data_IF_068608500545
#
_entry.id   IF_068608500545
#
_cell.length_a   1.000
_cell.length_b   1.000
_cell.length_c   1.000
_cell.angle_alpha   90.00
_cell.angle_beta   90.00
_cell.angle_gamma   90.00
#
_symmetry.space_group_name_H-M   'P 1'
#
loop_
_entity.id
_entity.type
_entity.pdbx_description
1 polymer ?
#
# COMPACT_ATOMS: atom_id res chain seq x y z
N UNK A 1 29.22 26.42 9.15
CA UNK A 1 28.42 25.35 8.26
C UNK A 1 28.41 23.80 9.06
N UNK A 2 27.56 23.53 9.59
CA UNK A 2 27.16 22.54 10.19
C UNK A 2 27.24 21.21 9.11
N UNK A 3 27.91 20.17 8.80
CA UNK A 3 28.25 19.25 8.22
C UNK A 3 26.91 18.06 7.94
N UNK A 4 26.43 18.07 7.27
CA UNK A 4 25.33 17.23 7.13
C UNK A 4 26.03 16.13 6.91
N UNK A 5 24.80 15.14 8.35
CA UNK A 5 25.39 14.06 9.02
C UNK A 5 24.57 13.14 8.07
N UNK A 6 24.90 12.67 6.96
CA UNK A 6 23.94 11.18 6.18
C UNK A 6 24.16 10.30 6.69
N UNK A 7 24.66 9.97 7.79
CA UNK A 7 25.15 8.80 8.42
C UNK A 7 24.15 8.09 9.71
N UNK A 8 23.25 9.47 9.83
CA UNK A 8 22.07 9.84 10.93
C UNK A 8 21.06 8.96 10.28
N UNK A 9 20.52 8.25 10.57
CA UNK A 9 19.08 7.06 11.08
C UNK A 9 18.29 7.61 11.42
N UNK A 10 17.03 7.85 10.67
CA UNK A 10 15.95 8.44 11.48
C UNK A 10 15.18 7.64 11.84
N UNK A 11 14.13 7.62 12.79
CA UNK A 11 13.52 6.70 13.83
C UNK A 11 11.43 7.37 13.05
N UNK A 12 11.41 5.96 12.04
CA UNK A 12 10.36 6.35 11.84
C UNK A 12 8.93 5.72 12.78
N UNK A 13 8.51 6.72 13.39
CA UNK A 13 7.44 6.36 14.54
C UNK A 13 6.14 7.23 14.26
N UNK A 14 5.48 7.19 13.20
CA UNK A 14 3.84 7.74 13.49
C UNK A 14 3.25 6.86 14.30
N UNK A 15 2.40 7.32 15.26
CA UNK A 15 1.12 6.92 15.71
C UNK A 15 0.54 6.20 15.11
N UNK A 16 -0.38 5.11 14.80
CA UNK A 16 -1.86 5.37 14.23
C UNK A 16 -2.89 5.50 14.54
N UNK A 17 -3.26 6.68 13.72
CA UNK A 17 -4.95 7.22 13.55
C UNK A 17 -5.81 6.73 13.06
N UNK A 18 -6.75 6.02 13.68
CA UNK A 18 -8.04 5.75 12.61
C UNK A 18 -8.68 6.70 12.10
N UNK A 19 -8.80 8.02 12.81
CA UNK A 19 -9.54 8.83 12.41
C UNK A 19 -9.70 9.05 10.76
N UNK A 20 -8.09 9.63 10.19
CA UNK A 20 -7.98 9.79 9.07
C UNK A 20 -8.55 8.81 7.85
N UNK A 21 -8.25 7.25 8.34
CA UNK A 21 -9.02 6.42 7.67
C UNK A 21 -10.80 6.01 7.52
N UNK A 22 -11.15 6.68 8.51
CA UNK A 22 -12.49 6.79 8.63
C UNK A 22 -13.07 7.47 7.71
N UNK A 23 -12.19 8.76 7.81
CA UNK A 23 -12.81 9.86 6.73
C UNK A 23 -12.79 9.52 4.98
N UNK A 24 -11.45 9.09 4.78
CA UNK A 24 -11.45 8.42 3.19
C UNK A 24 -12.84 7.36 3.29
N UNK A 25 -13.02 6.58 4.38
CA UNK A 25 -14.07 5.39 3.88
C UNK A 25 -15.50 6.45 3.15
N UNK A 26 -15.49 7.83 3.36
CA UNK A 26 -16.40 8.58 2.25
C UNK A 26 -16.30 8.51 0.52
N UNK A 27 -15.11 7.99 0.15
CA UNK A 27 -14.86 8.13 -1.00
C UNK A 27 -14.69 6.76 -1.67
N UNK A 28 -14.79 5.48 -0.53
CA UNK A 28 -15.33 3.97 -0.97
C UNK A 28 -16.45 3.83 -0.89
N UNK A 29 -17.13 4.71 -0.03
CA UNK A 29 -18.79 4.40 -0.10
C UNK A 29 -19.42 5.19 -1.19
N UNK A 30 -18.84 5.65 -2.40
CA UNK A 30 -19.86 6.51 -3.28
C UNK A 30 -19.34 4.86 -4.63
N UNK A 31 -18.56 4.33 -4.43
CA UNK A 31 -18.35 3.25 -5.02
C UNK A 31 -18.79 1.80 -4.33
N UNK A 32 -19.32 1.81 -3.50
CA UNK A 32 -19.99 0.56 -2.69
C UNK A 32 -19.98 -0.78 -3.58
N UNK A 33 -21.54 -0.34 -4.71
CA UNK A 33 -21.90 -1.21 -5.54
C UNK A 33 -21.17 -1.83 -6.02
N UNK A 34 -20.09 -1.14 -6.41
CA UNK A 34 -19.31 -1.77 -7.45
C UNK A 34 -18.20 -2.65 -6.84
N UNK A 35 -17.85 -2.16 -5.46
CA UNK A 35 -17.22 -2.86 -3.93
C UNK A 35 -17.81 -4.49 -3.80
N UNK A 36 -19.37 -4.29 -3.86
CA UNK A 36 -19.45 -5.28 -3.26
C UNK A 36 -19.86 -6.32 -4.11
N UNK A 37 -20.14 -5.94 -5.84
CA UNK A 37 -20.08 -7.09 -6.86
C UNK A 37 -18.82 -7.44 -6.58
N UNK A 38 -17.64 -6.73 -7.13
CA UNK A 38 -16.58 -7.34 -6.64
C UNK A 38 -15.89 -8.09 -5.70
N UNK A 39 -16.57 -8.11 -4.88
CA UNK A 39 -16.46 -8.95 -3.50
C UNK A 39 -17.25 -10.23 -4.13
N UNK A 40 -18.59 -10.28 -4.51
CA UNK A 40 -19.50 -11.35 -4.83
C UNK A 40 -18.79 -12.24 -5.74
N UNK A 41 -18.51 -11.69 -7.08
CA UNK A 41 -17.48 -12.22 -7.94
C UNK A 41 -16.73 -12.93 -6.97
N UNK A 42 -16.10 -12.65 -6.82
CA UNK A 42 -14.47 -13.01 -6.16
C UNK A 42 -14.99 -14.41 -4.66
N UNK A 43 -16.11 -14.15 -4.05
CA UNK A 43 -16.59 -15.32 -3.13
C UNK A 43 -16.66 -16.50 -4.58
N UNK A 44 -17.52 -16.25 -5.60
CA UNK A 44 -18.12 -16.98 -6.46
C UNK A 44 -16.53 -17.88 -6.86
N UNK A 45 -15.76 -16.78 -7.33
CA UNK A 45 -14.42 -17.62 -7.67
C UNK A 45 -13.90 -18.50 -6.86
N UNK A 46 -14.00 -17.97 -5.75
CA UNK A 46 -12.82 -18.81 -4.54
C UNK A 46 -13.76 -20.30 -4.24
N UNK A 47 -14.97 -19.83 -4.25
CA UNK A 47 -16.15 -21.35 -3.96
C UNK A 47 -15.36 -22.17 -5.44
N UNK A 48 -16.23 -21.72 -6.50
CA UNK A 48 -15.60 -22.59 -7.62
C UNK A 48 -13.93 -22.84 -7.94
N UNK A 49 -13.37 -22.37 -7.56
CA UNK A 49 -11.78 -23.15 -7.62
C UNK A 49 -11.35 -23.88 -6.74
N UNK A 50 -12.30 -24.13 -5.46
CA UNK A 50 -12.23 -25.38 -4.08
C UNK A 50 -13.34 -26.42 -4.86
N UNK A 51 -13.91 -26.25 -5.93
CA UNK A 51 -14.22 -27.18 -6.38
C UNK A 51 -13.36 -28.40 -7.03
N UNK A 52 -12.20 -28.19 -7.46
CA UNK A 52 -11.12 -28.88 -8.30
C UNK A 52 -10.78 -29.85 -7.53
N UNK A 53 -10.09 -29.45 -5.95
CA UNK A 53 -9.73 -30.99 -5.65
C UNK A 53 -10.95 -31.69 -5.09
N UNK A 54 -12.26 -31.36 -5.09
CA UNK A 54 -13.34 -32.43 -4.95
C UNK A 54 -13.38 -33.79 -6.07
N UNK A 55 -13.18 -32.82 -7.28
CA UNK A 55 -13.64 -33.45 -8.75
C UNK A 55 -12.27 -34.37 -8.56
N UNK A 56 -10.97 -33.82 -8.46
CA UNK A 56 -9.84 -35.12 -7.92
C UNK A 56 -10.20 -36.08 -7.41
N UNK A 57 -10.51 -35.71 -5.72
CA UNK A 57 -11.36 -36.95 -5.22
C UNK A 57 -12.00 -38.06 -5.76
N UNK A 58 -13.21 -37.51 -6.12
CA UNK A 58 -14.33 -38.02 -7.00
C UNK A 58 -13.31 -39.23 -8.35
N UNK A 59 -12.73 -38.65 -8.61
CA UNK A 59 -11.70 -39.31 -9.99
C UNK A 59 -11.23 -40.11 -9.05
N UNK A 60 -10.30 -40.22 -8.38
CA UNK A 60 -9.23 -41.14 -7.71
C UNK A 60 -9.92 -42.39 -6.75
N UNK A 61 -11.07 -42.00 -6.33
CA UNK A 61 -11.78 -42.90 -5.63
C UNK A 61 -12.84 -43.61 -5.55
N UNK A 62 -13.81 -42.74 -7.56
CA UNK A 62 -14.58 -43.59 -7.68
C UNK A 62 -14.45 -44.29 -9.08
N UNK A 63 -13.72 -42.58 -9.85
CA UNK A 63 -13.90 -43.06 -11.44
C UNK A 63 -13.26 -44.08 -12.13
N UNK A 64 -11.40 -43.77 -11.31
CA UNK A 64 -10.77 -45.06 -11.63
C UNK A 64 -10.74 -46.27 -11.35
N UNK A 65 -10.69 -46.76 -10.10
CA UNK A 65 -11.26 -48.18 -9.52
C UNK A 65 -12.46 -48.83 -10.51
N UNK A 66 -13.66 -47.74 -11.15
CA UNK A 66 -14.48 -48.26 -11.75
C UNK A 66 -14.25 -48.66 -13.08
N UNK A 67 -13.21 -47.98 -12.87
CA UNK A 67 -12.56 -47.86 -15.07
C UNK A 67 -13.62 -47.07 -16.19
N UNK A 68 -13.98 -46.52 -14.90
CA UNK A 68 -15.57 -45.65 -16.19
C UNK A 68 -14.83 -44.01 -16.74
N UNK A 69 -14.08 -44.77 -18.10
CA UNK A 69 -13.74 -43.76 -18.76
C UNK A 69 -14.62 -42.79 -19.18
N UNK A 70 -15.76 -42.40 -19.68
CA UNK A 70 -16.88 -41.45 -19.39
C UNK A 70 -16.64 -40.55 -18.27
N UNK A 71 -17.17 -41.33 -17.37
CA UNK A 71 -16.97 -40.25 -16.17
C UNK A 71 -15.64 -39.65 -15.73
N UNK A 72 -14.80 -40.04 -15.64
CA UNK A 72 -12.93 -39.57 -15.47
C UNK A 72 -13.06 -38.00 -16.88
N UNK A 73 -13.56 -38.39 -18.10
CA UNK A 73 -13.89 -37.28 -19.09
C UNK A 73 -14.67 -36.44 -18.53
N UNK A 74 -15.85 -36.52 -17.58
CA UNK A 74 -16.95 -36.08 -17.41
C UNK A 74 -16.20 -34.92 -15.93
N UNK A 75 -15.43 -35.46 -14.91
CA UNK A 75 -14.64 -35.12 -14.22
C UNK A 75 -13.79 -33.83 -14.63
N UNK A 76 -12.67 -34.66 -15.56
CA UNK A 76 -12.04 -33.57 -15.83
C UNK A 76 -12.26 -32.47 -16.48
N UNK A 77 -13.31 -32.37 -17.64
CA UNK A 77 -13.96 -30.95 -17.69
C UNK A 77 -14.67 -30.26 -17.49
N UNK A 78 -15.41 -31.07 -16.16
CA UNK A 78 -15.81 -30.13 -15.10
C UNK A 78 -14.37 -29.18 -13.91
N UNK A 79 -13.11 -30.07 -14.02
CA UNK A 79 -12.38 -29.47 -13.67
C UNK A 79 -11.90 -28.27 -14.38
N UNK A 80 -11.51 -28.63 -15.98
CA UNK A 80 -11.12 -27.45 -16.55
C UNK A 80 -11.85 -26.37 -16.71
N UNK A 81 -13.23 -26.64 -16.40
CA UNK A 81 -14.65 -25.57 -16.49
C UNK A 81 -14.50 -25.02 -15.24
N UNK A 82 -14.56 -25.03 -13.65
CA UNK A 82 -13.95 -24.60 -12.88
C UNK A 82 -12.59 -23.47 -12.78
N UNK A 83 -11.54 -24.20 -13.07
CA UNK A 83 -10.30 -23.48 -13.95
C UNK A 83 -10.74 -22.13 -14.36
N UNK A 84 -11.40 -22.59 -15.42
CA UNK A 84 -11.67 -21.46 -16.55
C UNK A 84 -12.74 -20.33 -15.82
N UNK A 85 -13.65 -20.46 -14.81
CA UNK A 85 -15.02 -19.76 -14.86
C UNK A 85 -14.14 -18.98 -13.80
N UNK A 86 -13.59 -19.83 -13.08
CA UNK A 86 -12.84 -18.73 -11.51
C UNK A 86 -11.81 -17.67 -12.19
N UNK A 87 -10.88 -18.27 -13.21
CA UNK A 87 -10.15 -17.19 -13.92
C UNK A 87 -10.82 -16.20 -14.81
N UNK A 88 -12.09 -16.32 -15.40
CA UNK A 88 -13.22 -15.31 -15.82
C UNK A 88 -13.55 -14.59 -14.93
N UNK A 89 -14.10 -14.91 -13.72
CA UNK A 89 -14.64 -14.05 -12.41
C UNK A 89 -13.29 -13.36 -12.23
N UNK A 90 -12.56 -14.02 -11.72
CA UNK A 90 -10.88 -13.11 -11.16
C UNK A 90 -10.86 -11.84 -12.21
N UNK A 91 -10.64 -12.08 -13.33
CA UNK A 91 -10.79 -11.17 -14.43
C UNK A 91 -11.77 -9.96 -14.56
N UNK A 92 -12.81 -10.24 -14.36
CA UNK A 92 -14.18 -9.30 -14.41
C UNK A 92 -13.82 -8.60 -13.36
N UNK A 93 -13.74 -9.32 -12.14
CA UNK A 93 -13.39 -8.21 -10.51
C UNK A 93 -12.68 -7.58 -10.50
N UNK A 94 -11.32 -7.79 -11.37
CA UNK A 94 -9.90 -7.16 -11.02
C UNK A 94 -10.44 -5.94 -12.22
N UNK A 95 -11.22 -5.79 -13.42
CA UNK A 95 -11.72 -4.75 -14.31
C UNK A 95 -12.60 -4.20 -13.04
N UNK A 96 -13.36 -4.14 -12.87
CA UNK A 96 -13.63 -4.10 -11.96
C UNK A 96 -13.12 -3.27 -10.76
N UNK A 97 -12.64 -3.53 -10.15
CA UNK A 97 -11.54 -3.38 -8.91
C UNK A 97 -10.83 -1.83 -9.48
N UNK A 98 -10.29 -2.43 -10.65
CA UNK A 98 -9.35 -1.45 -11.17
C UNK A 98 -9.93 0.05 -11.71
N UNK A 99 -11.25 0.11 -12.37
CA UNK A 99 -12.27 1.25 -12.68
C UNK A 99 -12.66 1.81 -11.12
N UNK A 100 -13.24 1.47 -9.85
CA UNK A 100 -13.23 2.06 -9.24
C UNK A 100 -12.31 2.68 -8.45
N UNK A 101 -10.94 1.87 -8.20
CA UNK A 101 -9.74 2.66 -7.88
C UNK A 101 -9.37 3.99 -8.67
N UNK A 102 -9.73 3.90 -9.89
CA UNK A 102 -9.14 5.02 -10.86
C UNK A 102 -10.36 6.11 -10.87
N UNK A 103 -11.36 6.23 -10.30
CA UNK A 103 -12.47 7.09 -10.18
C UNK A 103 -12.43 7.65 -8.46
N UNK A 104 -11.63 6.46 -7.90
CA UNK A 104 -11.42 7.02 -6.36
C UNK A 104 -10.26 8.14 -6.16
N UNK A 105 -9.17 7.93 -7.33
CA UNK A 105 -8.19 8.79 -7.14
C UNK A 105 -8.52 10.15 -8.18
N UNK A 106 -9.65 9.67 -8.91
CA UNK A 106 -9.79 11.01 -8.96
C UNK A 106 -10.89 12.24 -8.52
N UNK A 107 -12.17 11.43 -7.59
CA UNK A 107 -12.35 12.14 -6.66
C UNK A 107 -11.30 12.65 -5.73
N UNK A 108 -10.58 11.92 -4.96
CA UNK A 108 -9.78 12.63 -3.58
C UNK A 108 -8.56 13.81 -4.75
N UNK A 109 -7.84 13.78 -6.18
CA UNK A 109 -7.36 14.52 -6.51
C UNK A 109 -8.30 15.39 -7.24
N UNK A 110 -9.21 15.84 -7.39
CA UNK A 110 -10.82 16.65 -7.98
C UNK A 110 -10.50 17.96 -6.60
N UNK A 111 -11.00 17.01 -5.68
CA UNK A 111 -11.47 17.52 -4.06
C UNK A 111 -9.96 18.26 -3.62
N UNK A 112 -8.87 17.47 -3.39
CA UNK A 112 -7.21 17.96 -3.12
C UNK A 112 -6.90 19.31 -3.79
N UNK A 113 -7.34 19.04 -5.87
CA UNK A 113 -6.69 19.98 -6.08
C UNK A 113 -7.59 21.05 -6.09
N UNK A 114 -9.06 21.25 -5.74
CA UNK A 114 -10.24 22.43 -5.55
C UNK A 114 -9.33 22.99 -4.62
N UNK A 115 -9.14 22.37 -3.55
CA UNK A 115 -8.94 23.37 -1.89
C UNK A 115 -7.75 23.77 -2.41
N UNK A 116 -6.05 23.27 -3.22
CA UNK A 116 -5.37 23.78 -3.34
C UNK A 116 -5.56 24.92 -3.98
N UNK A 117 -6.41 25.22 -4.69
CA UNK A 117 -6.20 26.58 -5.28
C UNK A 117 -7.05 27.38 -4.65
N UNK A 118 -7.66 27.23 -3.57
CA UNK A 118 -8.18 28.13 -2.57
C UNK A 118 -7.07 28.44 -1.25
N UNK A 119 -6.26 27.97 -1.31
CA UNK A 119 -4.81 28.06 -0.16
C UNK A 119 -4.39 29.24 -0.94
N UNK A 120 -3.75 30.25 0.49
CA UNK A 120 -3.43 31.45 0.67
C UNK A 120 -1.90 31.22 0.05
N UNK A 121 -1.33 32.01 -0.21
CA UNK A 121 0.52 31.92 -1.21
C UNK A 121 1.22 31.59 0.11
N UNK A 122 1.11 31.99 1.30
CA UNK A 122 2.05 32.04 2.35
C UNK A 122 2.09 30.20 2.48
N UNK A 123 0.94 29.48 2.12
CA UNK A 123 1.20 27.95 1.58
C UNK A 123 2.07 27.46 1.23
N UNK A 124 2.08 28.08 -0.08
CA UNK A 124 3.35 27.79 -1.51
C UNK A 124 4.83 28.78 -0.70
N UNK A 125 4.79 29.55 0.16
CA UNK A 125 6.22 29.82 0.39
C UNK A 125 6.34 29.14 1.24
N UNK A 126 5.99 28.72 2.58
CA UNK A 126 6.50 28.04 3.43
C UNK A 126 7.04 26.35 3.21
N UNK A 127 6.59 25.99 1.79
CA UNK A 127 6.27 24.63 1.88
C UNK A 127 7.06 24.47 0.01
N UNK A 128 8.51 23.74 0.51
CA UNK A 128 8.73 22.87 -1.18
C UNK A 128 7.95 22.59 -1.90
N UNK A 129 7.47 23.02 -3.54
CA UNK A 129 6.39 22.64 -4.37
C UNK A 129 6.91 20.86 -5.01
N UNK A 130 8.12 20.57 -4.73
CA UNK A 130 8.30 18.95 -4.62
C UNK A 130 7.37 18.26 -3.13
N UNK A 131 7.09 18.54 -2.48
CA UNK A 131 6.30 18.33 -1.57
C UNK A 131 4.87 18.16 -1.86
N UNK A 132 4.03 19.13 -2.26
CA UNK A 132 3.05 19.49 -3.07
C UNK A 132 2.83 18.43 -3.89
N UNK A 133 3.55 18.07 -4.83
CA UNK A 133 3.38 17.31 -5.89
C UNK A 133 3.43 15.99 -5.64
N UNK A 134 4.11 15.51 -4.97
CA UNK A 134 4.35 14.30 -4.09
C UNK A 134 3.11 13.76 -3.34
N UNK A 135 2.31 15.07 -2.95
CA UNK A 135 1.37 14.31 -2.13
C UNK A 135 -0.25 14.26 -2.75
N UNK A 136 -0.23 15.35 -4.21
CA UNK A 136 -1.31 15.12 -5.31
C UNK A 136 -1.31 14.02 -5.82
N UNK A 137 0.03 13.22 -6.39
CA UNK A 137 0.13 12.15 -7.21
C UNK A 137 0.50 10.61 -6.52
N UNK A 138 2.16 10.68 -5.56
CA UNK A 138 2.19 9.52 -4.61
C UNK A 138 1.02 9.01 -4.01
N UNK A 139 1.21 9.98 -2.69
CA UNK A 139 0.27 9.54 -1.75
C UNK A 139 -1.28 9.31 -2.05
N UNK A 140 -2.13 9.77 -3.08
CA UNK A 140 -3.14 9.96 -3.58
C UNK A 140 -3.17 7.98 -4.14
N UNK A 141 -2.35 7.62 -5.33
CA UNK A 141 -2.10 6.57 -5.85
C UNK A 141 -2.02 5.79 -4.58
N UNK A 142 -1.38 5.41 -3.82
CA UNK A 142 -1.27 4.61 -2.41
C UNK A 142 -1.71 4.27 -2.13
N UNK A 143 -2.69 5.10 -1.69
CA UNK A 143 -3.91 5.15 -0.85
C UNK A 143 -5.50 4.81 -1.24
N UNK A 144 -5.17 5.16 -2.54
CA UNK A 144 -6.63 4.37 -3.67
C UNK A 144 -6.07 2.43 -4.18
N UNK A 145 -4.76 2.88 -3.95
CA UNK A 145 -4.33 0.85 -4.11
C UNK A 145 -4.86 0.34 -2.61
N UNK A 146 -4.93 0.80 -1.28
CA UNK A 146 -4.86 0.30 -0.45
C UNK A 146 -6.37 0.61 0.16
N UNK A 147 -7.27 1.50 -0.70
CA UNK A 147 -8.57 1.46 -0.42
C UNK A 147 -9.05 0.31 -1.04
N UNK A 148 -9.25 0.09 -2.62
CA UNK A 148 -9.36 -0.42 -3.39
C UNK A 148 -9.01 -2.25 -3.00
N UNK A 149 -7.81 -2.19 -3.95
CA UNK A 149 -6.95 -3.34 -3.29
C UNK A 149 -6.71 -4.50 -2.34
N UNK A 150 -6.24 -3.30 -1.29
CA UNK A 150 -5.53 -3.44 -0.19
C UNK A 150 -6.95 -4.22 0.92
N UNK A 151 -8.01 -3.53 0.90
CA UNK A 151 -9.05 -3.99 1.67
C UNK A 151 -10.01 -4.68 1.24
N UNK A 152 -10.23 -4.92 -0.55
CA UNK A 152 -10.82 -6.06 -0.58
C UNK A 152 -10.13 -6.75 -0.83
N UNK A 153 -8.81 -7.42 -0.89
CA UNK A 153 -8.11 -8.50 -1.17
C UNK A 153 -7.78 -9.16 0.55
N UNK A 154 -8.25 -8.00 1.50
CA UNK A 154 -8.03 -8.69 2.85
C UNK A 154 -9.37 -9.40 3.70
N UNK A 155 -10.44 -8.70 2.98
CA UNK A 155 -11.93 -9.31 2.88
C UNK A 155 -11.65 -10.64 2.42
N UNK A 156 -11.26 -10.74 0.99
CA UNK A 156 -11.21 -12.17 0.10
C UNK A 156 -10.13 -12.99 0.89
N UNK A 157 -9.02 -12.98 1.69
CA UNK A 157 -8.27 -13.89 1.77
C UNK A 157 -8.90 -14.27 3.58
N UNK A 158 -9.62 -13.27 4.02
CA UNK A 158 -10.58 -14.23 5.35
C UNK A 158 -11.50 -15.17 4.58
N UNK A 159 -12.50 -14.78 3.71
CA UNK A 159 -13.10 -15.56 2.68
C UNK A 159 -12.79 -17.14 2.42
N UNK A 160 -11.70 -16.59 1.55
CA UNK A 160 -10.64 -17.65 1.43
C UNK A 160 -10.06 -18.60 2.25
N UNK A 161 -9.93 -18.07 3.52
CA UNK A 161 -9.38 -19.00 5.05
C UNK A 161 -10.73 -19.20 4.94
N UNK A 162 -12.61 -18.76 5.40
CA UNK A 162 -13.03 -19.71 5.97
C UNK A 162 -13.28 -20.94 5.00
N UNK A 163 -13.41 -20.23 3.93
CA UNK A 163 -13.99 -21.44 2.62
C UNK A 163 -13.31 -22.79 2.39
N UNK A 164 -11.58 -22.41 2.69
CA UNK A 164 -10.55 -23.66 2.70
C UNK A 164 -10.95 -23.97 3.83
N UNK A 165 -11.22 -23.77 4.95
CA UNK A 165 -11.26 -24.32 6.21
C UNK A 165 -12.50 -25.64 6.30
N UNK A 166 -13.73 -24.51 6.08
CA UNK A 166 -15.04 -25.22 5.38
C UNK A 166 -14.75 -26.97 4.51
N UNK A 167 -14.60 -26.61 3.40
CA UNK A 167 -14.15 -27.36 2.44
C UNK A 167 -13.27 -28.39 3.49
N UNK A 168 -12.20 -28.38 3.70
CA UNK A 168 -11.15 -29.11 4.38
C UNK A 168 -11.82 -30.11 5.26
N UNK A 169 -13.10 -29.53 6.61
CA UNK A 169 -13.88 -30.53 7.36
C UNK A 169 -14.87 -31.19 6.67
N UNK A 170 -15.07 -31.00 5.71
CA UNK A 170 -16.25 -31.29 4.73
C UNK A 170 -15.44 -33.06 4.09
N UNK A 171 -14.50 -32.97 4.19
CA UNK A 171 -13.54 -33.92 3.63
C UNK A 171 -13.06 -34.77 4.37
N UNK A 172 -12.46 -34.43 5.65
CA UNK A 172 -12.18 -35.04 6.35
C UNK A 172 -11.47 -34.13 7.91
N UNK A 173 -12.61 -34.23 9.02
CA UNK A 173 -12.03 -33.51 9.65
C UNK A 173 -10.73 -33.89 10.72
N UNK A 174 -10.40 -35.47 10.25
CA UNK A 174 -9.15 -35.85 11.28
C UNK A 174 -7.89 -35.38 10.42
N UNK A 175 -7.60 -35.21 9.43
CA UNK A 175 -7.23 -34.56 8.51
C UNK A 175 -6.74 -33.44 8.63
N UNK A 176 -7.65 -32.59 8.53
CA UNK A 176 -7.76 -30.86 8.70
C UNK A 176 -7.49 -30.84 10.37
N UNK A 177 -7.43 -31.39 11.03
CA UNK A 177 -7.08 -31.02 12.67
C UNK A 177 -5.66 -31.18 12.71
N UNK A 178 -4.45 -31.75 11.72
CA UNK A 178 -3.09 -32.32 10.94
C UNK A 178 -2.57 -31.29 10.88
N UNK A 179 -3.50 -30.54 9.59
CA UNK A 179 -3.23 -29.26 8.74
C UNK A 179 -3.10 -28.21 10.05
N UNK A 180 -4.22 -27.97 10.84
CA UNK A 180 -4.35 -26.56 11.80
C UNK A 180 -3.43 -26.91 13.06
N UNK A 181 -3.11 -28.08 13.41
CA UNK A 181 -2.10 -28.05 14.63
C UNK A 181 -0.55 -27.59 14.02
N UNK A 182 -0.35 -27.55 12.39
CA UNK A 182 0.68 -26.98 11.60
C UNK A 182 0.44 -25.14 12.21
N UNK A 183 -0.92 -24.32 12.14
CA UNK A 183 -0.95 -22.92 12.24
C UNK A 183 -0.19 -22.61 13.64
N UNK A 184 -0.48 -23.00 15.02
CA UNK A 184 0.38 -22.48 15.75
C UNK A 184 2.17 -22.14 16.19
N UNK A 185 2.81 -23.66 15.49
CA UNK A 185 4.00 -23.45 15.04
C UNK A 185 4.47 -22.15 13.85
N UNK A 186 3.39 -21.86 12.90
CA UNK A 186 3.55 -20.79 11.75
C UNK A 186 3.85 -19.89 12.21
N UNK A 187 2.09 -19.67 13.01
CA UNK A 187 2.38 -17.92 14.05
C UNK A 187 3.58 -17.55 14.70
N UNK A 188 4.00 -18.93 15.76
CA UNK A 188 5.00 -18.51 16.70
C UNK A 188 6.42 -18.07 16.02
N UNK A 189 6.82 -19.25 14.76
CA UNK A 189 7.62 -18.59 13.87
C UNK A 189 7.46 -16.96 13.14
N UNK A 190 6.60 -16.55 12.52
CA UNK A 190 6.13 -15.53 11.81
C UNK A 190 6.14 -14.46 13.23
N UNK A 191 5.59 -13.91 14.13
CA UNK A 191 6.35 -13.77 15.15
C UNK A 191 7.69 -13.16 15.55
N UNK A 192 8.19 -14.42 15.59
CA UNK A 192 9.83 -13.92 15.81
C UNK A 192 10.48 -14.03 14.51
N UNK A 193 10.34 -13.75 13.45
CA UNK A 193 11.07 -13.47 11.68
C UNK A 193 10.57 -12.17 11.63
N UNK A 194 9.21 -11.78 12.04
CA UNK A 194 8.85 -10.30 11.62
C UNK A 194 9.58 -9.26 12.17
N UNK A 195 10.06 -9.04 13.40
CA UNK A 195 10.85 -8.54 13.65
C UNK A 195 12.27 -8.10 13.40
N UNK A 196 12.40 -9.63 13.25
CA UNK A 196 13.95 -9.23 12.16
C UNK A 196 13.64 -8.77 10.87
N UNK A 197 12.61 -9.01 9.83
CA UNK A 197 12.39 -8.85 8.45
C UNK A 197 12.24 -6.86 8.64
N UNK A 198 11.58 -6.82 9.99
CA UNK A 198 11.36 -5.15 9.74
C UNK A 198 12.26 -4.50 10.11
N UNK A 199 13.24 -4.81 10.86
CA UNK A 199 14.26 -3.93 11.12
C UNK A 199 15.76 -4.15 10.18
N UNK A 200 15.73 -5.03 9.30
CA UNK A 200 16.41 -5.52 8.04
C UNK A 200 15.61 -3.85 7.39
N UNK A 201 14.39 -4.03 6.78
CA UNK A 201 13.89 -3.01 5.63
C UNK A 201 14.00 -1.67 6.17
N UNK A 202 14.06 -1.57 8.07
CA UNK A 202 14.25 -0.36 7.87
C UNK A 202 15.77 0.62 7.80
N UNK A 203 16.37 -0.71 7.72
CA UNK A 203 18.05 -0.62 7.65
C UNK A 203 18.28 -0.27 6.09
N UNK A 204 17.53 -1.06 5.36
CA UNK A 204 17.92 -0.45 3.46
C UNK A 204 17.16 0.90 3.30
N UNK A 205 16.20 1.39 4.41
CA UNK A 205 15.41 2.76 3.82
C UNK A 205 15.80 3.87 4.15
N UNK A 206 16.91 3.80 5.71
CA UNK A 206 17.64 4.73 5.77
C UNK A 206 18.92 4.56 5.16
N UNK A 207 19.22 3.88 5.18
CA UNK A 207 20.83 4.01 4.15
C UNK A 207 20.57 4.51 1.92
N UNK A 208 18.95 4.15 1.90
CA UNK A 208 18.64 4.83 0.92
C UNK A 208 18.35 5.92 0.60
N UNK A 209 17.71 6.51 1.93
CA UNK A 209 17.82 8.00 2.17
C UNK A 209 19.00 8.75 2.07
N UNK A 210 19.39 8.18 3.03
CA UNK A 210 21.35 8.72 2.84
C UNK A 210 21.70 8.92 1.71
N UNK A 211 21.83 7.95 0.70
CA UNK A 211 22.36 7.97 -0.73
C UNK A 211 21.77 8.92 -1.79
N UNK A 212 20.48 8.92 -1.50
CA UNK A 212 19.66 9.39 -2.44
C UNK A 212 19.50 11.33 -1.87
N UNK A 213 19.27 11.57 -0.68
CA UNK A 213 20.10 12.85 -0.19
C UNK A 213 21.30 13.35 -0.46
N UNK A 214 22.57 12.17 -0.29
CA UNK A 214 24.02 12.63 -0.74
C UNK A 214 23.66 12.91 -2.78
N UNK A 215 23.06 12.18 -3.17
CA UNK A 215 22.79 12.74 -4.85
C UNK A 215 22.36 13.65 -5.07
N UNK A 216 21.08 14.28 -4.39
CA UNK A 216 20.35 15.60 -4.72
C UNK A 216 21.44 16.60 -4.21
N UNK A 217 22.40 16.77 -3.44
CA UNK A 217 23.21 17.05 -2.76
C UNK A 217 24.00 17.53 -4.20
N UNK A 218 24.98 16.40 -4.08
CA UNK A 218 25.75 16.36 -5.62
C UNK A 218 25.40 16.57 -6.72
N UNK A 219 24.73 16.75 -7.23
CA UNK A 219 24.03 16.87 -8.60
C UNK A 219 23.43 18.31 -8.23
N UNK A 220 22.80 19.21 -7.12
CA UNK A 220 22.97 20.20 -6.78
C UNK A 220 23.92 21.39 -6.94
N UNK A 221 25.02 20.83 -6.26
CA UNK A 221 26.56 21.61 -5.94
C UNK A 221 27.50 21.12 -7.46
N UNK A 222 27.11 20.45 -8.15
CA UNK A 222 27.85 20.36 -9.56
C UNK A 222 28.88 21.05 -9.94
N UNK A 223 28.53 22.31 -9.93
CA UNK A 223 29.03 23.55 -10.37
C UNK A 223 30.42 23.84 -9.69
N UNK A 224 30.20 23.67 -8.10
CA UNK A 224 31.19 23.73 -7.44
C UNK A 224 31.92 22.51 -7.07
N UNK A 225 31.72 21.43 -7.40
CA UNK A 225 32.52 20.01 -7.10
C UNK A 225 33.22 20.27 -8.60
N UNK A 226 32.96 20.50 -9.44
CA UNK A 226 33.75 21.11 -10.59
C UNK A 226 34.66 22.17 -10.38
N UNK A 227 34.05 23.07 -10.21
CA UNK A 227 35.01 24.80 -9.54
C UNK A 227 36.31 24.02 -9.00
N UNK A 228 36.19 23.48 -7.85
CA UNK A 228 37.32 22.56 -7.19
C UNK A 228 38.07 21.49 -7.44
N UNK A 229 38.02 20.51 -8.49
CA UNK A 229 38.15 19.60 -8.91
C UNK A 229 38.24 18.22 -7.87
N UNK A 230 36.72 18.29 -7.35
CA UNK A 230 36.51 17.40 -6.17
C UNK A 230 35.83 16.09 -6.80
N UNK A 231 35.46 16.16 -7.93
CA UNK A 231 34.97 14.39 -8.69
C UNK A 231 35.33 13.07 -8.15
N UNK A 232 36.56 13.18 -8.21
CA UNK A 232 36.96 11.88 -7.37
C UNK A 232 36.59 11.66 -5.78
N UNK A 233 36.91 12.98 -5.01
CA UNK A 233 36.39 13.09 -3.87
C UNK A 233 34.76 12.52 -3.24
N UNK A 234 33.68 12.79 -4.13
CA UNK A 234 32.64 13.04 -3.86
C UNK A 234 32.14 11.39 -4.68
N UNK A 235 32.67 11.28 -6.09
CA UNK A 235 32.75 9.39 -6.31
C UNK A 235 33.14 8.73 -4.92
N UNK A 236 34.07 8.77 -4.45
CA UNK A 236 34.41 8.01 -3.37
C UNK A 236 33.28 8.21 -2.18
N UNK A 237 33.55 9.34 -1.74
CA UNK A 237 31.69 9.13 -0.84
C UNK A 237 30.55 8.56 -1.15
N UNK A 238 29.89 8.65 -2.65
CA UNK A 238 29.50 8.15 -3.63
C UNK A 238 29.19 6.25 -2.96
N UNK A 239 30.63 5.77 -3.56
CA UNK A 239 31.57 4.48 -3.61
C UNK A 239 30.52 3.84 -1.94
N UNK A 240 31.14 4.93 -1.06
CA UNK A 240 31.22 4.16 0.34
C UNK A 240 29.44 4.14 0.83
N UNK A 241 28.34 4.82 0.35
CA UNK A 241 26.75 5.20 0.85
C UNK A 241 26.33 3.97 -0.29
N UNK A 242 27.07 4.09 -1.52
CA UNK A 242 26.16 2.57 -2.37
C UNK A 242 26.37 1.43 -1.88
N UNK A 243 27.76 1.32 -1.20
CA UNK A 243 28.51 -0.04 -0.52
C UNK A 243 27.52 0.00 0.91
N UNK A 244 27.54 0.67 1.16
CA UNK A 244 26.44 0.71 2.88
C UNK A 244 24.95 -0.16 2.13
N UNK A 245 24.81 0.66 1.09
CA UNK A 245 23.41 0.15 0.78
C UNK A 245 23.20 -1.04 0.03
N UNK A 246 24.06 -0.95 -0.58
CA UNK A 246 24.46 -2.89 -0.77
C UNK A 246 24.18 -3.67 0.26
N UNK A 247 25.11 -3.62 1.17
CA UNK A 247 25.57 -4.69 2.48
C UNK A 247 24.09 -4.54 3.26
N UNK A 248 23.37 -3.62 3.68
CA UNK A 248 22.43 -3.62 3.93
C UNK A 248 20.73 -4.15 3.04
N UNK A 249 20.98 -3.88 2.04
CA UNK A 249 19.92 -4.70 1.02
C UNK A 249 19.91 -6.55 1.34
N UNK A 250 21.24 -7.01 0.90
CA UNK A 250 22.10 -8.01 1.07
C UNK A 250 21.71 -8.71 1.99
N UNK A 251 21.73 -7.88 3.39
CA UNK A 251 21.35 -8.39 4.87
C UNK A 251 19.71 -8.53 4.77
N UNK A 252 18.94 -7.51 4.17
CA UNK A 252 17.06 -7.85 4.08
C UNK A 252 16.85 -8.86 2.93
N UNK A 253 17.72 -9.35 1.94
CA UNK A 253 17.36 -10.08 0.97
C UNK A 253 17.84 -11.65 1.66
N UNK A 254 18.58 -11.75 2.62
CA UNK A 254 18.95 -12.98 3.30
C UNK A 254 17.97 -13.09 4.39
N UNK A 255 17.22 -12.24 5.02
CA UNK A 255 16.33 -12.40 6.27
C UNK A 255 15.33 -12.58 5.85
N UNK A 256 14.87 -12.26 3.92
CA UNK A 256 13.36 -12.46 3.70
C UNK A 256 13.77 -13.69 3.12
N UNK A 257 14.72 -14.36 2.27
CA UNK A 257 14.56 -15.74 2.21
C UNK A 257 14.68 -16.85 2.88
N UNK A 258 15.12 -16.11 4.31
CA UNK A 258 15.06 -17.24 5.76
C UNK A 258 13.57 -17.37 6.15
N UNK A 259 12.77 -16.16 5.93
CA UNK A 259 11.16 -16.11 6.35
C UNK A 259 10.54 -17.45 5.18
N UNK A 260 10.91 -16.58 3.91
CA UNK A 260 10.19 -17.95 3.09
C UNK A 260 10.70 -19.35 3.19
N UNK A 261 12.06 -19.77 3.13
CA UNK A 261 12.55 -21.24 3.52
C UNK A 261 11.76 -21.93 4.71
N UNK A 262 11.57 -20.54 6.03
CA UNK A 262 11.01 -21.26 6.91
C UNK A 262 9.18 -21.91 6.73
N UNK A 263 8.88 -20.75 6.05
CA UNK A 263 7.57 -21.21 5.44
C UNK A 263 7.18 -22.40 4.95
N UNK A 264 7.91 -22.81 3.96
CA UNK A 264 8.32 -23.68 3.31
C UNK A 264 8.46 -24.78 3.46
N UNK A 265 9.10 -24.84 4.74
CA UNK A 265 9.91 -25.97 5.22
C UNK A 265 8.48 -26.68 6.75
N UNK A 266 7.77 -25.68 6.94
CA UNK A 266 6.46 -25.50 8.12
C UNK A 266 5.59 -26.43 7.36
N UNK A 267 5.47 -25.98 5.43
CA UNK A 267 4.30 -26.33 5.22
C UNK A 267 4.71 -27.94 4.18
N UNK A 268 6.07 -28.03 4.65
CA UNK A 268 6.59 -29.19 4.01
C UNK A 268 6.38 -30.27 5.14
N UNK A 269 6.33 -30.15 6.53
CA UNK A 269 6.40 -30.96 7.46
C UNK A 269 4.94 -31.07 7.59
N UNK A 270 4.21 -30.43 7.61
CA UNK A 270 2.57 -30.47 7.57
C UNK A 270 2.31 -31.26 6.67
N UNK A 271 2.54 -31.29 5.49
CA UNK A 271 2.48 -32.15 3.89
C UNK A 271 2.64 -33.64 4.42
N UNK A 272 3.60 -33.49 5.16
CA UNK A 272 4.75 -35.04 5.68
C UNK A 272 4.08 -35.87 6.51
N UNK A 273 3.37 -34.84 7.76
CA UNK A 273 2.75 -35.25 9.17
C UNK A 273 1.14 -35.56 8.18
N UNK A 274 0.67 -34.93 7.15
CA UNK A 274 -0.77 -35.52 6.73
C UNK A 274 -0.66 -36.76 5.49
N UNK A 275 0.36 -37.14 5.01
CA UNK A 275 0.38 -38.20 4.54
C UNK A 275 1.01 -39.08 5.13
N UNK A 276 1.38 -39.06 6.20
CA UNK A 276 1.57 -40.03 7.69
C UNK A 276 0.45 -40.52 8.35
N UNK A 277 -0.08 -39.62 8.90
CA UNK A 277 -1.44 -39.97 9.75
C UNK A 277 -2.60 -40.51 8.61
N UNK A 278 -2.31 -39.71 7.61
CA UNK A 278 -3.35 -40.65 6.74
C UNK A 278 -3.11 -41.40 6.23
N UNK A 279 -2.30 -42.32 5.74
CA UNK A 279 -1.67 -43.74 5.33
C UNK A 279 -1.78 -44.78 6.17
N UNK A 280 -0.31 -44.06 7.26
CA UNK A 280 0.18 -45.42 8.20
C UNK A 280 -0.80 -44.96 9.82
N UNK A 281 -1.27 -44.42 10.08
CA UNK A 281 -2.03 -43.63 11.45
C UNK A 281 -3.63 -43.95 11.25
N UNK A 282 -4.48 -43.68 10.13
CA UNK A 282 -6.03 -43.89 10.19
C UNK A 282 -5.62 -45.33 9.31
N UNK A 283 -5.21 -45.13 7.75
CA UNK A 283 -5.56 -46.25 7.15
C UNK A 283 -6.61 -46.42 6.59
N UNK A 284 -6.15 -46.91 5.50
CA UNK A 284 -7.10 -47.44 4.40
C UNK A 284 -8.32 -48.60 4.98
N UNK A 285 -9.63 -48.77 4.82
CA UNK A 285 -10.53 -47.51 4.02
C UNK A 285 -11.22 -46.32 4.47
N UNK A 286 -10.05 -46.11 5.84
CA UNK A 286 -11.00 -45.32 6.55
C UNK A 286 -10.34 -44.04 6.13
N UNK A 287 -10.11 -43.47 5.41
CA UNK A 287 -9.09 -42.43 4.51
C UNK A 287 -8.40 -42.77 3.54
N UNK A 288 -9.49 -42.60 1.76
CA UNK A 288 -9.09 -42.79 0.44
C UNK A 288 -8.17 -41.88 0.19
N UNK A 289 -7.46 -42.54 -0.52
CA UNK A 289 -6.06 -41.48 -1.63
C UNK A 289 -6.74 -40.36 -1.92
N UNK A 290 -7.92 -40.47 -2.74
CA UNK A 290 -8.55 -39.25 -2.95
C UNK A 290 -9.01 -37.91 -2.36
N UNK A 291 -8.92 -38.56 -0.76
CA UNK A 291 -9.14 -37.74 0.48
C UNK A 291 -8.05 -36.84 0.79
N UNK A 292 -7.00 -37.61 1.01
CA UNK A 292 -5.43 -37.25 0.86
C UNK A 292 -4.83 -36.66 -0.17
N UNK A 293 -5.08 -36.55 -1.14
CA UNK A 293 -5.07 -35.53 -2.31
C UNK A 293 -5.62 -34.03 -2.11
N UNK A 294 -7.02 -34.61 -2.25
CA UNK A 294 -7.80 -32.89 -1.92
C UNK A 294 -7.22 -32.59 -1.14
N UNK A 295 -7.09 -33.28 0.42
CA UNK A 295 -6.76 -32.78 1.34
C UNK A 295 -5.28 -31.84 1.55
N UNK A 296 -4.35 -32.36 0.43
CA UNK A 296 -2.72 -31.89 0.39
C UNK A 296 -3.31 -30.63 -0.70
N UNK A 297 -3.91 -30.82 -1.66
CA UNK A 297 -4.26 -29.51 -2.80
C UNK A 297 -4.89 -28.28 -1.86
N UNK A 298 -5.91 -28.12 -0.26
CA UNK A 298 -6.24 -27.91 0.14
C UNK A 298 -5.47 -26.89 1.32
N UNK A 299 -4.45 -27.84 1.56
CA UNK A 299 -3.39 -27.86 2.39
C UNK A 299 -2.13 -26.57 1.61
N UNK A 300 -2.04 -26.46 0.64
CA UNK A 300 -1.33 -25.77 -0.35
C UNK A 300 -1.92 -24.73 -0.06
N UNK A 301 -3.75 -24.48 -0.42
CA UNK A 301 -4.22 -23.31 -0.85
C UNK A 301 -4.17 -21.93 0.65
N UNK A 302 -4.36 -23.02 1.75
CA UNK A 302 -4.77 -22.51 3.16
C UNK A 302 -3.45 -21.45 3.67
N UNK A 303 -2.13 -21.71 3.24
CA UNK A 303 -1.14 -21.15 4.42
C UNK A 303 -0.87 -20.01 3.10
N UNK A 304 -1.69 -20.09 2.01
CA UNK A 304 -1.44 -18.34 1.45
C UNK A 304 -2.13 -17.07 1.78
N UNK A 305 -3.22 -17.07 1.94
CA UNK A 305 -4.20 -15.86 2.38
C UNK A 305 -3.49 -15.51 3.86
N UNK A 306 -2.54 -16.62 5.03
CA UNK A 306 -2.23 -16.23 5.83
C UNK A 306 -0.95 -15.45 6.03
N UNK A 307 -0.43 -15.52 5.39
CA UNK A 307 1.28 -14.59 4.95
C UNK A 307 0.23 -13.86 4.02
N UNK A 308 -0.66 -13.64 3.25
CA UNK A 308 -1.02 -12.49 2.41
C UNK A 308 -1.37 -11.81 3.66
N UNK A 309 -2.04 -11.75 4.47
CA UNK A 309 -2.78 -11.28 5.45
C UNK A 309 -1.71 -10.30 6.08
N UNK A 310 -0.91 -10.66 6.73
CA UNK A 310 0.37 -10.31 7.38
C UNK A 310 1.23 -9.44 7.10
N UNK A 311 1.06 -9.52 5.16
CA UNK A 311 1.31 -8.77 4.17
C UNK A 311 0.79 -7.17 4.11
N UNK A 312 -0.48 -7.70 3.77
CA UNK A 312 -1.73 -6.34 3.76
C UNK A 312 -1.57 -5.68 4.87
N UNK A 313 -1.14 -6.35 6.30
CA UNK A 313 -1.14 -5.42 7.15
C UNK A 313 -0.14 -3.96 7.36
N UNK A 314 1.37 -4.36 6.71
CA UNK A 314 2.52 -3.67 6.55
C UNK A 314 2.05 -2.31 5.01
N UNK A 315 1.00 -2.07 4.31
CA UNK A 315 0.65 -1.64 3.40
C UNK A 315 -0.62 -0.65 3.87
N UNK A 316 -1.27 -1.56 4.94
CA UNK A 316 -2.37 -0.34 5.66
C UNK A 316 -2.03 0.61 6.11
N UNK A 317 -0.61 0.12 7.08
CA UNK A 317 -0.01 0.90 8.38
C UNK A 317 0.54 2.51 7.13
N UNK A 318 0.80 1.88 6.02
CA UNK A 318 1.67 2.97 5.59
C UNK A 318 0.63 3.83 4.36
N UNK A 319 -0.56 3.63 4.49
CA UNK A 319 -1.48 4.43 3.70
C UNK A 319 -1.79 5.06 4.51
N UNK A 320 -2.67 4.48 5.94
CA UNK A 320 -2.87 5.78 7.03
C UNK A 320 -1.85 6.91 7.08
N UNK A 321 -0.55 6.53 6.64
CA UNK A 321 0.73 7.59 6.99
C UNK A 321 -0.04 8.55 5.61
N UNK A 322 0.22 8.05 4.93
CA UNK A 322 -0.43 9.03 3.26
C UNK A 322 -1.77 9.76 3.67
N UNK A 323 -2.71 9.06 4.14
CA UNK A 323 -3.84 9.59 4.22
C UNK A 323 -3.87 10.86 5.09
N UNK A 324 -3.23 10.80 6.44
CA UNK A 324 -3.12 11.95 7.24
C UNK A 324 -2.36 13.11 6.39
N UNK A 325 -1.30 12.54 5.77
CA UNK A 325 -0.68 13.80 4.89
C UNK A 325 -1.25 14.81 3.84
N UNK A 326 -2.14 13.61 3.17
CA UNK A 326 -3.53 14.20 1.98
C UNK A 326 -4.67 15.41 3.36
N UNK A 327 -4.90 14.42 4.06
CA UNK A 327 -5.94 15.32 5.07
C UNK A 327 -5.57 16.55 5.73
N UNK A 328 -4.40 16.54 5.94
CA UNK A 328 -3.66 17.67 6.66
C UNK A 328 -3.37 18.78 5.51
N UNK A 329 -3.74 18.39 4.00
CA UNK A 329 -3.28 19.34 3.20
C UNK A 329 -4.85 19.78 2.94
N UNK A 330 -5.72 18.92 3.13
CA UNK A 330 -7.20 19.34 2.77
C UNK A 330 -7.96 20.03 4.31
N UNK A 331 -7.23 20.09 5.44
CA UNK A 331 -7.86 20.69 6.62
C UNK A 331 -6.92 22.34 6.68
N UNK A 332 -5.98 22.15 5.72
CA UNK A 332 -5.32 23.74 5.63
C UNK A 332 -6.17 24.97 5.47
N UNK A 333 -6.22 25.78 6.36
CA UNK A 333 -7.20 27.24 6.52
C UNK A 333 -7.09 27.55 5.27
N UNK A 334 -8.32 28.05 4.56
CA UNK A 334 -8.42 29.09 3.39
C UNK A 334 -8.79 30.55 4.08
N UNK A 335 -7.43 31.44 4.48
CA UNK A 335 -7.49 32.50 5.06
C UNK A 335 -7.95 33.67 4.23
N UNK A 336 -8.19 33.56 3.09
CA UNK A 336 -8.26 34.76 2.20
C UNK A 336 -9.90 34.28 1.52
N UNK A 337 -11.12 34.46 1.97
CA UNK A 337 -12.38 34.26 1.16
C UNK A 337 -13.01 35.18 0.90
N UNK A 338 -13.97 35.29 0.08
CA UNK A 338 -14.49 36.23 -0.15
C UNK A 338 -15.73 36.43 1.13
N UNK A 339 -15.98 37.98 0.89
CA UNK A 339 -17.03 38.26 1.95
C UNK A 339 -18.37 38.04 1.52
N UNK A 340 -18.97 37.67 2.59
CA UNK A 340 -20.68 37.53 2.04
C UNK A 340 -21.12 37.86 1.37
N UNK A 341 -21.01 39.67 1.21
CA UNK A 341 -21.35 40.56 0.54
C UNK A 341 -20.56 40.97 -0.49
N UNK A 342 -19.87 40.42 -1.43
CA UNK A 342 -18.70 40.44 -2.16
C UNK A 342 -19.43 41.07 -3.16
N UNK A 343 -18.92 41.84 -4.35
CA UNK A 343 -19.79 42.19 -5.28
C UNK A 343 -18.42 42.13 -6.79
N UNK A 344 -19.33 42.17 -7.75
CA UNK A 344 -18.17 41.63 -8.99
C UNK A 344 -16.82 43.42 -9.04
N UNK A 345 -16.13 43.19 -9.24
CA UNK A 345 -14.84 44.17 -9.15
C UNK A 345 -15.46 45.31 -10.48
N UNK A 346 -15.72 46.64 -10.64
CA UNK A 346 -15.91 47.33 -11.25
C UNK A 346 -14.44 47.46 -12.17
N UNK A 347 -14.65 47.70 -13.68
CA UNK A 347 -13.47 48.29 -14.33
C UNK A 347 -12.34 49.35 -13.59
N UNK A 348 -11.31 48.75 -13.33
CA UNK A 348 -9.79 49.47 -12.54
C UNK A 348 -9.64 50.69 -13.08
N UNK A 349 -10.07 51.77 -13.40
CA UNK A 349 -9.26 53.12 -13.46
C UNK A 349 -7.86 52.89 -13.41
N UNK A 350 -7.17 52.31 -12.44
CA UNK A 350 -5.86 52.79 -11.65
C UNK A 350 -5.59 53.44 -11.18
N UNK A 351 -6.53 54.24 -10.59
CA UNK A 351 -5.86 54.71 -8.89
C UNK A 351 -5.69 53.95 -7.76
N UNK A 352 -4.57 53.79 -7.05
CA UNK A 352 -4.33 53.23 -5.58
C UNK A 352 -4.13 54.04 -5.37
N UNK A 353 -4.40 53.87 -3.85
CA UNK A 353 -4.35 54.76 -2.33
C UNK A 353 -4.30 54.08 -1.34
N UNK A 354 -3.16 54.30 -0.62
CA UNK A 354 -2.94 53.73 0.58
C UNK A 354 -3.28 54.82 1.85
N UNK A 355 -4.16 54.20 2.75
CA UNK A 355 -4.53 55.27 4.08
C UNK A 355 -4.10 54.77 5.12
N UNK A 356 -3.13 55.33 5.91
CA UNK A 356 -2.53 54.94 7.20
C UNK A 356 -2.29 53.20 7.19
N UNK A 357 -1.69 52.36 6.41
CA UNK A 357 -1.67 50.81 6.32
C UNK A 357 -0.21 50.28 7.43
N UNK A 358 -1.02 49.46 8.14
CA UNK A 358 -0.10 49.38 8.94
C UNK A 358 -0.12 47.98 8.65
N UNK A 359 1.95 46.88 8.47
CA UNK A 359 1.16 45.55 7.94
C UNK A 359 2.54 44.56 8.79
N UNK A 360 2.11 43.84 8.63
CA UNK A 360 3.18 42.60 9.54
C UNK A 360 2.38 41.21 8.99
N UNK A 361 3.93 40.60 8.39
CA UNK A 361 3.84 38.99 8.58
C UNK A 361 4.02 38.34 9.33
N UNK A 362 4.47 38.46 10.48
CA UNK A 362 4.10 38.08 11.90
C UNK A 362 3.84 39.07 13.13
N UNK A 363 2.66 38.67 14.42
CA UNK A 363 2.40 39.45 15.34
C UNK A 363 3.52 40.20 15.75
N UNK A 364 3.15 41.32 15.97
CA UNK A 364 4.26 42.01 17.05
C UNK A 364 5.65 42.47 15.99
N UNK A 365 5.44 42.22 14.42
CA UNK A 365 7.08 42.58 13.83
C UNK A 365 6.35 43.45 12.36
N UNK A 366 5.91 44.69 12.68
CA UNK A 366 5.73 45.71 11.89
C UNK A 366 6.93 45.66 11.08
N UNK A 367 6.20 45.97 9.41
CA UNK A 367 7.20 45.69 8.33
C UNK A 367 6.86 47.62 7.74
N UNK A 368 5.25 47.97 7.69
CA UNK A 368 5.04 49.11 6.90
C UNK A 368 4.04 49.44 8.17
N UNK A 369 4.19 50.85 8.70
CA UNK A 369 3.82 51.38 10.03
C UNK A 369 3.39 52.33 8.90
N UNK A 370 2.02 53.00 9.54
CA UNK A 370 1.54 54.61 8.94
C UNK A 370 1.36 54.97 7.54
N UNK A 371 1.48 53.85 6.43
CA UNK A 371 2.01 54.41 4.87
C UNK A 371 1.03 54.77 4.48
N UNK A 372 1.49 56.38 4.02
CA UNK A 372 -0.01 56.72 3.22
C UNK A 372 0.81 57.18 1.80
N UNK A 373 0.22 57.37 0.83
CA UNK A 373 0.36 57.71 -0.11
C UNK A 373 -0.91 57.58 -1.54
N UNK A 374 -0.95 58.30 -2.55
CA UNK A 374 -1.38 57.81 -3.72
C UNK A 374 -0.93 57.82 -4.83
N UNK A 375 -1.83 56.88 -5.66
CA UNK A 375 -0.77 56.57 -7.19
C UNK A 375 -1.82 57.02 -8.26
N UNK A 376 -1.67 58.05 -9.29
CA UNK A 376 -2.93 58.34 -10.32
C UNK A 376 -2.70 57.38 -11.43
N UNK A 377 -3.77 57.10 -11.90
CA UNK A 377 -3.37 56.42 -13.41
C UNK A 377 -2.74 56.73 -13.93
N UNK A 378 -1.98 55.91 -14.58
CA UNK A 378 -0.51 56.16 -15.57
C UNK A 378 0.63 56.44 -14.79
N UNK A 379 0.34 56.94 -13.62
CA UNK A 379 1.60 57.19 -13.04
C UNK A 379 2.61 55.59 -12.57
N UNK A 380 3.83 56.25 -12.65
CA UNK A 380 4.70 55.30 -12.19
C UNK A 380 5.62 55.66 -10.67
N UNK A 381 5.52 54.92 -10.07
CA UNK A 381 5.97 55.03 -8.82
C UNK A 381 7.26 54.43 -8.63
N UNK A 382 8.61 54.16 -8.18
CA UNK A 382 9.43 53.46 -7.15
C UNK A 382 9.82 53.16 -5.66
N UNK A 383 9.21 51.67 -4.96
CA UNK A 383 8.90 52.00 -3.76
C UNK A 383 10.57 51.25 -3.64
N UNK A 384 11.24 51.86 -2.43
CA UNK A 384 12.46 51.71 -1.95
C UNK A 384 12.86 51.59 -0.74
N UNK A 385 13.60 50.77 -0.08
CA UNK A 385 13.82 50.67 0.96
C UNK A 385 14.85 49.50 1.53
N UNK A 386 15.39 48.94 2.71
CA UNK A 386 16.10 48.05 3.37
C UNK A 386 15.32 46.83 2.73
N UNK A 387 16.00 46.08 2.19
CA UNK A 387 15.24 44.09 2.29
C UNK A 387 15.53 43.56 3.35
#
# INVERSE_FOLDING_TARGET
MARNKFDVDERLETPFDFKHFKRAMVYVKRYKWKMILALSLSAISAIVALIGPLLTKEAVDVAIPDGNIPYIVFLSIGFLLSIIVSVVLGNIRQRIMTKAGQLMIYDIRKDLFAHLQELPFQYYDDRPQGKILVRVVNYVNNVSDMLTNGIINFILEIFNLIFITIFMFSVDARLALVIFAGVPVFIVVMIILKNKQRRAWQGISNKNSNQTAYLAESINCMRVTQSFARENENLGIFRRLSTAYRKAWMKAVTVNNFVSFSVDNIRAVVDSALYFVGLLVIGYPAVSLGSILAMSNYSSRFWQPIINIASLYNNFVNAVAYLERIFETMDEPVDVKDAEDAYEMPDIKGEVEYRDVTFAYEEGKNILENVSFTVKPGESIALVGPT
#
